data_IF_024110458447
#
_entry.id   IF_024110458447
#
_cell.length_a   1.000
_cell.length_b   1.000
_cell.length_c   1.000
_cell.angle_alpha   90.00
_cell.angle_beta   90.00
_cell.angle_gamma   90.00
#
_symmetry.space_group_name_H-M   'P 1'
#
loop_
_entity.id
_entity.type
_entity.pdbx_description
1 polymer ?
#
# COMPACT_ATOMS: atom_id res chain seq x y z
N UNK A 1 -10.21 -8.09 0.57
CA UNK A 1 -9.34 -6.90 1.50
C UNK A 1 -7.58 -7.04 1.64
N UNK A 2 -7.51 -7.73 1.93
CA UNK A 2 -5.50 -8.62 1.90
C UNK A 2 -5.44 -8.11 0.31
N UNK A 3 -6.04 -9.00 -0.90
CA UNK A 3 -5.85 -8.67 -2.15
C UNK A 3 -6.06 -7.40 -2.43
N UNK A 4 -7.38 -6.73 -2.87
CA UNK A 4 -7.52 -5.70 -3.02
C UNK A 4 -6.38 -4.32 -2.69
N UNK A 5 -5.82 -4.36 -1.35
CA UNK A 5 -4.76 -3.65 -0.69
C UNK A 5 -3.78 -3.75 -1.57
N UNK A 6 -2.71 -4.89 -1.71
CA UNK A 6 -1.72 -5.24 -2.43
C UNK A 6 -1.76 -4.72 -4.07
N UNK A 7 -3.23 -4.98 -4.54
CA UNK A 7 -3.23 -4.38 -6.06
C UNK A 7 -3.39 -2.66 -6.39
N UNK A 8 -3.93 -2.44 -4.78
CA UNK A 8 -3.72 -0.56 -4.42
C UNK A 8 -2.11 -0.55 -4.20
N UNK A 9 -1.26 -1.08 -3.61
CA UNK A 9 0.17 -0.82 -3.26
C UNK A 9 0.83 -1.07 -4.67
N UNK A 10 0.49 -2.16 -5.36
CA UNK A 10 1.06 -2.14 -6.72
C UNK A 10 0.94 -0.62 -7.65
N UNK A 11 -0.39 -0.01 -7.76
CA UNK A 11 -0.70 0.86 -8.34
C UNK A 11 0.09 2.16 -7.90
N UNK A 12 0.23 2.18 -6.49
CA UNK A 12 1.33 3.11 -5.95
C UNK A 12 2.97 2.86 -6.73
N UNK A 13 3.13 1.65 -6.10
CA UNK A 13 4.29 1.88 -6.79
C UNK A 13 4.95 1.98 -8.57
N UNK A 14 4.02 1.73 -9.34
CA UNK A 14 3.68 1.74 -10.40
C UNK A 14 3.72 3.39 -10.86
N UNK A 15 2.91 4.20 -10.06
CA UNK A 15 2.89 5.92 -10.10
C UNK A 15 4.11 6.38 -9.76
N UNK A 16 4.82 5.86 -8.78
CA UNK A 16 6.39 6.41 -8.56
C UNK A 16 6.89 6.49 -9.80
N UNK A 17 7.08 5.28 -10.61
CA UNK A 17 8.18 5.36 -11.86
C UNK A 17 7.28 6.42 -12.76
N UNK A 18 5.88 6.28 -13.05
CA UNK A 18 5.04 6.93 -13.89
C UNK A 18 4.90 8.55 -14.15
N UNK A 19 5.07 8.82 -12.41
CA UNK A 19 4.34 10.05 -12.03
C UNK A 19 2.54 10.08 -12.37
N UNK A 20 1.87 8.91 -12.51
CA UNK A 20 0.61 8.64 -12.70
C UNK A 20 0.55 7.80 -11.85
N UNK A 21 -0.90 7.75 -11.50
CA UNK A 21 -1.54 6.57 -10.72
C UNK A 21 -2.67 6.28 -11.48
N UNK A 22 -2.34 5.37 -11.96
CA UNK A 22 -2.84 4.06 -12.38
C UNK A 22 -4.15 2.95 -12.00
N UNK A 23 -5.05 1.97 -12.44
CA UNK A 23 -5.83 1.39 -11.71
C UNK A 23 -5.08 0.31 -10.56
N UNK A 24 -5.63 -0.17 -10.09
CA UNK A 24 -4.86 -1.47 -9.17
C UNK A 24 -4.53 -2.43 -10.14
N UNK A 25 -3.19 -2.65 -9.35
CA UNK A 25 -2.40 -3.65 -10.32
C UNK A 25 -2.95 -5.12 -10.30
N UNK A 26 -3.13 -5.92 -11.36
CA UNK A 26 -3.80 -7.05 -10.63
C UNK A 26 -2.53 -7.84 -10.08
N UNK A 27 -3.04 -9.14 -9.16
CA UNK A 27 -2.36 -9.96 -8.17
C UNK A 27 -1.87 -10.27 -9.35
N UNK A 28 -0.51 -10.91 -9.64
CA UNK A 28 0.19 -12.31 -10.33
C UNK A 28 -0.18 -13.45 -9.42
N UNK A 29 -0.26 -13.86 -8.44
CA UNK A 29 -0.15 -14.64 -7.50
C UNK A 29 -1.82 -15.62 -7.48
N UNK A 30 -1.74 -16.83 -8.38
CA UNK A 30 -3.08 -17.50 -8.45
C UNK A 30 -3.40 -17.71 -7.14
N UNK A 31 -4.67 -17.93 -6.74
CA UNK A 31 -5.18 -18.25 -5.29
C UNK A 31 -4.61 -17.57 -4.39
N UNK A 32 -4.02 -16.72 -4.37
CA UNK A 32 -3.30 -15.56 -3.22
C UNK A 32 -4.50 -15.30 -2.19
N UNK A 33 -5.61 -15.52 -2.44
CA UNK A 33 -6.53 -15.00 -1.16
C UNK A 33 -7.03 -16.42 0.17
N UNK A 34 -6.58 -17.81 -0.84
CA UNK A 34 -6.67 -18.93 0.03
C UNK A 34 -5.23 -19.52 0.92
N UNK A 35 -4.24 -18.27 0.96
CA UNK A 35 -2.93 -19.33 1.56
C UNK A 35 -2.23 -18.04 2.12
N UNK A 36 -1.88 -18.18 3.27
CA UNK A 36 -1.57 -17.03 4.01
C UNK A 36 0.19 -16.92 3.84
N UNK A 37 0.72 -18.28 3.17
CA UNK A 37 1.80 -17.72 2.91
C UNK A 37 1.71 -17.22 1.23
N UNK A 38 1.11 -17.70 0.75
CA UNK A 38 1.37 -16.76 -0.64
C UNK A 38 0.82 -15.39 -0.15
N UNK A 39 -0.21 -14.93 0.32
CA UNK A 39 -0.21 -13.71 0.65
C UNK A 39 0.95 -12.79 1.43
N UNK A 40 2.06 -13.38 2.56
CA UNK A 40 3.36 -13.08 2.73
C UNK A 40 4.04 -12.92 1.79
N UNK A 41 4.64 -13.98 1.09
CA UNK A 41 5.35 -13.49 0.15
C UNK A 41 5.31 -12.52 -1.03
N UNK A 42 3.97 -12.20 -1.30
CA UNK A 42 3.20 -11.08 -2.22
C UNK A 42 3.97 -10.14 -1.60
N UNK A 43 3.54 -9.54 -0.79
CA UNK A 43 3.49 -9.02 0.11
C UNK A 43 5.15 -8.07 0.52
N UNK A 44 6.20 -9.00 0.65
CA UNK A 44 7.64 -9.18 0.89
C UNK A 44 8.16 -8.64 -0.39
N UNK A 45 8.00 -9.33 -1.85
CA UNK A 45 7.99 -9.06 -2.83
C UNK A 45 6.98 -6.94 -3.28
N UNK A 46 5.99 -6.86 -3.22
CA UNK A 46 5.56 -5.50 -3.19
C UNK A 46 6.26 -4.38 -2.03
N UNK A 47 6.69 -5.04 -1.03
CA UNK A 47 7.88 -3.92 -0.14
C UNK A 47 8.59 -3.92 -0.78
N UNK A 48 9.58 -4.76 -1.12
CA UNK A 48 10.51 -4.22 -2.12
C UNK A 48 10.72 -3.43 -3.31
N UNK A 49 9.73 -3.99 -3.66
CA UNK A 49 9.50 -3.37 -5.36
C UNK A 49 9.23 -1.80 -4.92
N UNK A 50 8.40 -1.44 -3.98
CA UNK A 50 8.03 -0.39 -3.35
C UNK A 50 9.31 0.90 -3.04
N UNK A 51 10.18 0.50 -2.51
CA UNK A 51 11.51 0.58 -1.45
C UNK A 51 12.12 0.84 -2.72
N UNK A 52 12.06 -0.07 -3.57
CA UNK A 52 13.13 0.27 -5.26
C UNK A 52 12.29 1.37 -5.79
N UNK A 53 11.33 1.68 -6.11
CA UNK A 53 10.44 2.95 -7.23
C UNK A 53 10.75 3.61 -6.46
N UNK A 54 10.75 4.15 -4.78
CA UNK A 54 10.84 5.02 -3.80
C UNK A 54 12.60 5.62 -4.03
N UNK A 55 13.72 4.68 -4.31
CA UNK A 55 15.20 4.89 -4.06
C UNK A 55 15.66 5.27 -5.71
N UNK A 56 14.76 5.23 -6.54
CA UNK A 56 14.91 5.99 -7.76
C UNK A 56 14.40 7.40 -7.78
N UNK A 57 13.42 7.86 -7.57
CA UNK A 57 13.72 9.36 -6.64
C UNK A 57 14.51 10.16 -6.58
N UNK A 58 15.07 11.29 -7.55
CA UNK A 58 15.75 11.87 -7.02
C UNK A 58 15.48 13.29 -5.89
N UNK A 59 16.03 13.66 -5.03
CA UNK A 59 15.64 14.89 -3.75
C UNK A 59 14.74 16.10 -4.74
N UNK A 60 15.17 15.98 -6.18
CA UNK A 60 14.53 16.91 -6.66
C UNK A 60 13.60 17.13 -7.90
N UNK A 61 13.15 15.59 -7.29
CA UNK A 61 11.82 15.61 -8.09
C UNK A 61 11.32 15.01 -6.93
N UNK A 62 10.97 15.04 -5.69
CA UNK A 62 10.35 15.59 -4.11
C UNK A 62 9.21 16.12 -4.52
N UNK A 63 9.17 17.05 -4.99
CA UNK A 63 7.64 17.96 -5.17
C UNK A 63 7.18 17.82 -6.45
N UNK A 64 7.48 16.60 -7.49
CA UNK A 64 7.07 16.61 -8.85
C UNK A 64 5.96 15.83 -8.40
N UNK A 65 4.78 16.38 -9.25
CA UNK A 65 3.57 16.23 -9.31
C UNK A 65 3.17 14.90 -9.63
N UNK A 66 2.62 14.06 -9.22
CA UNK A 66 2.07 12.56 -9.51
C UNK A 66 0.34 13.42 -9.80
N UNK A 67 0.24 12.37 -11.08
CA UNK A 67 -1.47 12.97 -11.80
C UNK A 67 -2.32 11.60 -11.01
N UNK A 68 -3.47 12.33 -10.24
CA UNK A 68 -4.42 11.07 -9.56
C UNK A 68 -5.75 10.91 -10.69
N UNK A 69 -5.82 11.51 -11.83
CA UNK A 69 -6.83 12.15 -12.18
C UNK A 69 -8.04 12.99 -12.15
N UNK A 70 -8.49 13.70 -12.74
CA UNK A 70 -9.91 14.75 -12.27
C UNK A 70 -9.12 16.12 -11.36
N UNK A 71 -7.82 16.44 -12.21
CA UNK A 71 -6.72 17.78 -12.12
C UNK A 71 -6.44 17.45 -10.57
N UNK A 72 -6.76 16.27 -9.69
CA UNK A 72 -5.90 16.11 -8.69
C UNK A 72 -4.78 15.67 -8.85
N UNK A 73 -3.60 16.27 -8.39
CA UNK A 73 -1.99 16.50 -8.40
C UNK A 73 -1.69 16.80 -7.64
N UNK A 74 -0.44 15.57 -6.52
CA UNK A 74 0.44 15.42 -5.06
C UNK A 74 1.99 15.76 -5.49
N UNK A 75 2.15 16.67 -4.98
CA UNK A 75 4.19 16.02 -4.71
C UNK A 75 4.19 14.72 -4.51
N UNK A 76 5.39 14.04 -4.81
CA UNK A 76 5.48 12.69 -4.71
C UNK A 76 5.32 12.11 -3.05
N UNK A 77 5.85 13.39 -2.56
CA UNK A 77 5.94 12.97 -1.29
C UNK A 77 4.60 12.67 -0.10
N UNK A 78 3.76 13.73 -0.54
CA UNK A 78 2.22 14.06 -0.29
C UNK A 78 1.41 12.78 -0.49
N UNK A 79 1.53 12.04 -1.81
CA UNK A 79 0.93 11.04 -2.92
C UNK A 79 1.68 9.40 -1.87
N UNK A 80 2.67 9.70 -1.53
CA UNK A 80 3.11 8.33 -0.76
C UNK A 80 2.27 8.83 1.19
N UNK A 81 2.02 9.64 1.35
CA UNK A 81 1.57 10.17 2.53
C UNK A 81 0.19 9.33 2.87
N UNK A 82 -0.72 9.84 1.30
CA UNK A 82 -1.77 9.49 0.90
C UNK A 82 -2.17 8.05 0.77
N UNK A 83 -0.99 7.04 0.90
CA UNK A 83 -0.80 5.40 0.45
C UNK A 83 -0.56 5.27 1.90
N UNK A 84 0.14 5.58 2.91
CA UNK A 84 0.18 5.01 4.33
C UNK A 84 -0.96 5.57 4.86
N UNK A 85 -2.09 6.56 4.80
CA UNK A 85 -3.27 6.99 5.11
C UNK A 85 -4.20 5.79 5.06
N UNK A 86 -3.82 5.13 3.59
CA UNK A 86 -4.94 3.55 3.35
C UNK A 86 -4.63 2.58 3.93
N UNK A 87 -2.68 2.27 4.19
CA UNK A 87 -2.58 1.57 5.04
C UNK A 87 -3.35 1.66 6.75
N UNK A 88 -3.26 2.84 7.11
CA UNK A 88 -3.99 3.01 8.43
C UNK A 88 -5.50 3.00 8.50
N UNK A 89 -6.07 2.76 7.56
CA UNK A 89 -7.72 2.63 7.39
C UNK A 89 -7.49 1.30 7.39
N UNK A 90 -6.69 0.46 6.22
CA UNK A 90 -6.90 -0.73 6.43
C UNK A 90 -6.93 -1.57 7.74
N UNK A 91 -5.84 -1.16 8.82
CA UNK A 91 -5.50 -1.59 10.11
C UNK A 91 -6.73 -1.23 10.62
N UNK A 92 -7.41 -0.20 10.91
CA UNK A 92 -8.47 0.13 11.60
C UNK A 92 -9.43 -1.15 11.05
N UNK A 93 -9.93 -1.17 9.67
CA UNK A 93 -10.80 -2.41 9.26
C UNK A 93 -10.10 -3.96 10.12
N UNK A 94 -8.82 -3.98 9.64
CA UNK A 94 -8.57 -5.77 10.49
C UNK A 94 -8.32 -5.52 11.88
N UNK A 95 -8.10 -4.14 12.65
CA UNK A 95 -8.67 -4.09 14.34
C UNK A 95 -9.91 -4.36 14.73
N UNK A 96 -10.91 -3.83 14.16
CA UNK A 96 -12.72 -4.55 14.34
C UNK A 96 -12.75 -5.83 13.80
N UNK A 97 -12.29 -6.15 12.76
CA UNK A 97 -12.66 -7.68 12.31
C UNK A 97 -12.12 -8.53 13.42
N UNK A 98 -10.40 -8.39 13.94
CA UNK A 98 -9.99 -9.25 15.42
C UNK A 98 -10.82 -9.01 16.42
N UNK A 99 -11.34 -7.91 16.87
CA UNK A 99 -12.63 -7.50 18.48
C UNK A 99 -13.32 -8.52 17.61
N UNK A 100 -14.09 -8.16 16.63
CA UNK A 100 -15.39 -9.04 16.71
C UNK A 100 -15.16 -11.09 16.43
N UNK A 101 -14.01 -10.96 16.18
CA UNK A 101 -13.44 -12.85 16.17
C UNK A 101 -13.29 -12.84 17.49
N UNK A 102 -13.16 -11.85 18.17
CA UNK A 102 -12.65 -12.42 19.96
C UNK A 102 -10.67 -12.54 19.83
N UNK A 103 -10.43 -11.80 18.66
CA UNK A 103 -9.14 -12.26 18.92
C UNK A 103 -8.17 -10.77 19.61
N UNK A 104 -7.26 -11.10 20.41
CA UNK A 104 -5.98 -9.93 20.52
C UNK A 104 -5.37 -9.16 19.45
N UNK A 105 -5.46 -8.07 19.19
CA UNK A 105 -5.01 -7.49 18.71
C UNK A 105 -3.07 -7.62 18.78
N UNK A 106 -2.37 -7.81 17.69
CA UNK A 106 -1.05 -8.19 17.58
C UNK A 106 -0.18 -7.29 18.61
N UNK A 107 0.91 -6.97 19.47
CA UNK A 107 1.26 -6.56 20.29
C UNK A 107 1.79 -4.89 19.36
N UNK A 108 2.17 -5.04 18.42
CA UNK A 108 2.68 -4.26 17.81
C UNK A 108 2.04 -3.02 17.03
N UNK A 109 0.68 -3.66 16.61
CA UNK A 109 -0.35 -2.78 16.38
C UNK A 109 -0.85 -2.16 17.53
N UNK A 110 -1.16 -2.38 18.58
CA UNK A 110 -1.37 -1.44 20.24
C UNK A 110 -0.08 -0.77 20.41
N UNK A 111 0.84 -1.09 20.32
CA UNK A 111 1.87 -0.02 20.63
C UNK A 111 1.90 1.34 19.21
N UNK A 112 1.68 0.75 18.12
CA UNK A 112 1.53 1.56 16.70
C UNK A 112 0.23 2.67 16.08
N UNK A 113 -1.02 2.51 16.95
CA UNK A 113 -2.03 2.53 16.50
C UNK A 113 -3.19 3.07 18.29
N UNK A 114 -2.44 2.32 19.06
CA UNK A 114 -3.27 2.72 20.55
C UNK A 114 -4.20 1.49 20.63
#
# INVERSE_FOLDING_TARGET
>A
MFRELGETQGAYIDSFNTFELGPPRPCDIPGVEHSLDRIRSWYVRLDEELYAALRTIPDEDVDRPVDRGNDNRLPVWIHLDVFREALIIFYGRVSVYLKAAGKPRPERFERWIG
#
